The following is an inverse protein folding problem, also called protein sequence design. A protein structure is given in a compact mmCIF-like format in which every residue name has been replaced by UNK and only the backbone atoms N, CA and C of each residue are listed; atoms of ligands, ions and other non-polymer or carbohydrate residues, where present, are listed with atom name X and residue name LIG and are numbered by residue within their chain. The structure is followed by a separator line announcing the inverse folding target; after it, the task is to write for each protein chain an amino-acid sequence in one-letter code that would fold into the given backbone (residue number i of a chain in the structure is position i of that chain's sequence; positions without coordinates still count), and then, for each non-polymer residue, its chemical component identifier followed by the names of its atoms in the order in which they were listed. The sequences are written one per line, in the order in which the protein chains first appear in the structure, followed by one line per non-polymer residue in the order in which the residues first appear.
data_IF_052798105228
#
_entry.id   IF_052798105228
#
_cell.length_a   1.000
_cell.length_b   1.000
_cell.length_c   1.000
_cell.angle_alpha   90.00
_cell.angle_beta   90.00
_cell.angle_gamma   90.00
#
_symmetry.space_group_name_H-M   'P 1'
#
loop_
_entity.id
_entity.type
_entity.pdbx_description
1 polymer ?
#
# COMPACT_ATOMS: atom_id res chain seq x y z
N UNK A 1 5.24 3.54 23.62
CA UNK A 1 3.87 3.00 23.00
C UNK A 1 3.21 3.95 22.18
N UNK A 2 3.36 5.14 22.30
CA UNK A 2 2.94 5.91 21.32
C UNK A 2 3.22 5.82 19.96
N UNK A 3 4.51 5.45 19.66
CA UNK A 3 5.09 5.38 18.24
C UNK A 3 4.28 4.59 17.60
N UNK A 4 3.97 2.98 18.17
CA UNK A 4 3.71 1.34 17.61
C UNK A 4 1.89 2.09 17.69
N UNK A 5 1.60 2.51 18.51
CA UNK A 5 0.26 2.64 18.03
C UNK A 5 -0.25 3.91 16.60
N UNK A 6 0.61 4.61 17.00
CA UNK A 6 0.17 5.65 15.67
C UNK A 6 0.72 5.35 14.52
N UNK A 7 2.07 4.37 14.48
CA UNK A 7 2.42 3.88 13.09
C UNK A 7 0.74 2.95 12.76
N UNK A 8 0.44 2.37 13.85
CA UNK A 8 -0.86 1.30 13.32
C UNK A 8 -2.06 2.49 13.03
N UNK A 9 -1.95 3.23 13.58
CA UNK A 9 -3.04 3.78 12.96
C UNK A 9 -2.75 4.82 11.66
N UNK A 10 -1.33 5.12 11.34
CA UNK A 10 -0.74 5.29 9.93
C UNK A 10 -0.90 3.94 9.04
N UNK A 11 -0.82 2.62 9.07
CA UNK A 11 -0.90 2.02 8.33
C UNK A 11 -2.74 1.71 7.76
N UNK A 12 -3.46 1.76 8.84
CA UNK A 12 -5.32 1.85 8.38
C UNK A 12 -5.36 3.11 7.63
N UNK A 13 -4.90 4.01 8.19
CA UNK A 13 -5.49 5.57 7.15
C UNK A 13 -4.72 5.51 5.79
N UNK A 14 -3.28 4.44 5.60
CA UNK A 14 -3.18 4.90 3.80
C UNK A 14 -3.60 3.72 3.56
N UNK A 15 -3.92 2.35 3.91
CA UNK A 15 -4.46 1.42 3.41
C UNK A 15 -5.79 2.29 2.78
N UNK A 16 -6.65 2.45 3.18
CA UNK A 16 -8.00 2.89 2.93
C UNK A 16 -8.01 3.75 2.05
N UNK A 17 -6.87 4.95 2.20
CA UNK A 17 -6.96 5.88 1.14
C UNK A 17 -6.26 5.32 -0.21
N UNK A 18 -5.42 4.35 -0.09
CA UNK A 18 -5.02 3.38 -1.26
C UNK A 18 -5.75 2.50 -2.01
N UNK A 19 -6.95 2.31 -1.04
CA UNK A 19 -8.21 1.05 -1.62
C UNK A 19 -8.66 1.90 -2.17
N UNK A 20 -9.16 3.18 -1.69
CA UNK A 20 -9.97 3.80 -1.94
C UNK A 20 -9.38 4.28 -3.76
N UNK A 21 -8.25 5.12 -3.54
CA UNK A 21 -7.97 5.31 -5.14
C UNK A 21 -7.76 4.38 -6.03
N UNK A 22 -7.60 2.81 -5.51
CA UNK A 22 -7.30 1.80 -6.32
C UNK A 22 -8.64 1.47 -7.26
N UNK A 23 -9.44 1.30 -6.02
CA UNK A 23 -11.70 1.27 -6.24
C UNK A 23 -11.77 2.18 -7.13
N UNK A 24 -11.36 3.47 -7.17
CA UNK A 24 -11.85 4.94 -8.01
C UNK A 24 -11.39 4.46 -9.55
N UNK A 25 -9.97 4.13 -9.42
CA UNK A 25 -9.47 3.55 -11.12
C UNK A 25 -10.59 2.44 -11.33
N UNK A 26 -10.64 1.39 -10.69
CA UNK A 26 -11.86 0.35 -11.14
C UNK A 26 -12.71 0.80 -11.38
N UNK A 27 -13.28 2.00 -10.27
CA UNK A 27 -14.85 2.39 -10.76
C UNK A 27 -15.01 3.12 -11.93
N UNK A 28 -14.48 3.36 -12.29
CA UNK A 28 -14.48 4.40 -13.61
C UNK A 28 -13.61 3.56 -15.17
N UNK A 29 -13.41 2.58 -14.74
CA UNK A 29 -13.28 1.52 -15.83
C UNK A 29 -12.08 1.73 -16.54
N UNK A 30 -11.06 2.39 -15.59
CA UNK A 30 -9.59 2.78 -16.30
C UNK A 30 -8.80 1.26 -16.12
N UNK A 31 -9.20 0.70 -15.13
CA UNK A 31 -8.42 -0.89 -15.33
C UNK A 31 -9.23 -1.60 -14.22
N UNK A 32 -8.93 -3.09 -14.42
CA UNK A 32 -9.48 -3.89 -13.32
C UNK A 32 -8.78 -3.89 -11.72
N UNK A 33 -8.57 -2.85 -11.26
CA UNK A 33 -7.83 -3.25 -10.35
C UNK A 33 -8.65 -3.28 -8.62
N UNK A 34 -9.38 -3.64 -9.01
CA UNK A 34 -10.43 -4.14 -7.82
C UNK A 34 -9.69 -5.25 -6.97
N UNK A 35 -8.38 -4.72 -6.22
CA UNK A 35 -7.57 -5.60 -6.08
C UNK A 35 -7.82 -6.56 -4.09
N UNK A 36 -9.07 -5.43 -3.56
CA UNK A 36 -9.33 -6.68 -2.21
C UNK A 36 -10.29 -7.56 -2.77
N UNK A 37 -11.01 -7.65 -3.90
CA UNK A 37 -11.68 -8.71 -4.25
C UNK A 37 -10.82 -9.80 -4.98
N UNK A 38 -9.53 -9.58 -5.39
CA UNK A 38 -8.54 -9.99 -6.14
C UNK A 38 -8.07 -11.19 -5.30
N UNK A 39 -7.68 -10.46 -4.09
CA UNK A 39 -6.78 -10.63 -3.31
C UNK A 39 -8.00 -11.41 -2.21
N UNK A 40 -8.88 -11.55 -1.97
CA UNK A 40 -9.43 -12.28 -0.93
C UNK A 40 -10.28 -13.68 -1.81
N UNK A 41 -10.09 -13.72 -3.67
CA UNK A 41 -10.85 -14.60 -3.83
C UNK A 41 -9.74 -15.93 -3.77
N UNK A 42 -8.26 -15.12 -4.07
CA UNK A 42 -7.26 -16.33 -4.07
C UNK A 42 -6.90 -16.90 -2.59
N UNK A 43 -7.83 -16.65 -1.79
CA UNK A 43 -7.27 -17.07 0.05
C UNK A 43 -8.97 -17.80 -0.16
N UNK A 44 -9.73 -17.51 -0.51
CA UNK A 44 -11.49 -18.18 -0.62
C UNK A 44 -11.88 -18.87 -1.85
N UNK A 45 -11.14 -19.05 -2.57
CA UNK A 45 -10.50 -19.80 -3.65
C UNK A 45 -12.31 -19.56 -4.56
N UNK A 46 -12.94 -18.35 -4.21
CA UNK A 46 -14.52 -18.01 -5.04
C UNK A 46 -14.59 -16.53 -5.00
N UNK A 47 -15.92 -16.59 -5.34
CA UNK A 47 -16.50 -14.83 -5.49
C UNK A 47 -17.04 -14.84 -3.84
N UNK A 48 -17.32 -15.56 -2.79
CA UNK A 48 -18.31 -15.84 -1.91
C UNK A 48 -17.13 -15.57 -0.39
N UNK A 49 -17.56 -14.30 0.07
CA UNK A 49 -16.78 -13.75 0.88
C UNK A 49 -15.35 -13.34 0.43
N UNK A 50 -15.09 -13.07 -0.61
CA UNK A 50 -13.93 -12.72 -1.45
C UNK A 50 -13.45 -11.00 -0.21
N UNK A 51 -14.63 -10.43 -1.11
CA UNK A 51 -14.56 -9.06 -0.89
C UNK A 51 -14.28 -8.80 1.09
N UNK A 52 -14.66 -9.46 1.81
CA UNK A 52 -14.45 -9.54 3.30
C UNK A 52 -13.26 -10.07 3.68
N UNK A 53 -12.37 -11.04 3.41
CA UNK A 53 -11.11 -11.76 3.58
C UNK A 53 -10.63 -10.68 3.07
N UNK A 54 -10.31 -10.36 1.40
CA UNK A 54 -9.17 -9.21 1.01
C UNK A 54 -9.51 -8.58 1.52
N UNK A 55 -10.52 -7.81 2.39
CA UNK A 55 -10.43 -6.40 2.84
C UNK A 55 -9.53 -6.00 4.16
N UNK A 56 -9.63 -7.65 4.74
CA UNK A 56 -9.23 -7.94 6.25
C UNK A 56 -7.33 -8.13 6.11
N UNK A 57 -7.28 -8.81 4.79
CA UNK A 57 -6.18 -9.15 4.40
C UNK A 57 -4.85 -8.28 4.26
N UNK A 58 -6.03 -7.12 3.24
CA UNK A 58 -4.92 -5.65 3.12
C UNK A 58 -5.14 -4.75 3.57
N UNK A 59 -5.73 -4.89 5.20
CA UNK A 59 -5.87 -3.95 6.08
C UNK A 59 -4.22 -4.40 7.25
N UNK A 60 -4.46 -6.13 7.23
CA UNK A 60 -3.46 -6.18 8.08
C UNK A 60 -1.63 -6.10 7.08
N UNK A 61 -2.02 -6.37 5.78
CA UNK A 61 -0.82 -6.01 4.94
C UNK A 61 -0.47 -4.41 5.18
N UNK A 62 -1.47 -4.30 5.22
CA UNK A 62 -1.28 -2.60 5.49
C UNK A 62 -0.40 -1.57 6.89
N UNK A 63 -1.25 -2.12 7.51
CA UNK A 63 -0.74 -2.20 8.77
C UNK A 63 0.83 -2.71 9.10
N UNK A 64 1.20 -4.11 8.84
CA UNK A 64 2.76 -4.42 8.86
C UNK A 64 3.38 -3.66 7.56
N UNK A 65 3.17 -3.12 6.96
CA UNK A 65 4.37 -2.54 5.92
C UNK A 65 4.21 -0.99 6.64
N UNK A 66 3.49 -0.31 7.42
CA UNK A 66 3.21 0.74 7.55
C UNK A 66 4.61 0.98 8.48
N UNK A 67 5.12 -0.01 9.13
CA UNK A 67 6.60 0.12 9.81
C UNK A 67 8.03 0.25 9.35
N UNK A 68 8.00 -0.81 8.37
CA UNK A 68 9.25 -0.22 7.31
C UNK A 68 8.97 1.02 6.47
N UNK A 69 7.98 1.60 6.35
CA UNK A 69 7.65 3.27 5.76
C UNK A 69 7.97 4.05 7.28
N UNK A 70 7.34 3.59 8.17
CA UNK A 70 8.10 4.73 9.11
C UNK A 70 9.22 5.06 9.48
N UNK A 71 9.85 3.28 9.63
CA UNK A 71 11.15 3.29 10.17
C UNK A 71 12.21 3.98 8.88
N UNK A 72 11.93 4.15 7.82
CA UNK A 72 12.84 4.89 6.86
C UNK A 72 12.87 5.87 7.10
N UNK A 73 11.52 6.63 6.57
CA UNK A 73 11.32 8.08 6.96
C UNK A 73 11.59 8.82 8.15
N UNK A 74 11.69 8.13 9.01
CA UNK A 74 11.79 8.76 10.18
C UNK A 74 13.76 8.70 10.72
N UNK A 75 14.22 7.68 10.05
CA UNK A 75 15.79 7.68 9.66
C UNK A 75 15.89 8.93 9.71
N UNK A 76 15.50 9.47 8.52
CA UNK A 76 15.78 11.02 7.54
C UNK A 76 15.71 12.22 8.71
N UNK A 77 16.32 13.51 8.14
CA UNK A 77 16.18 14.61 8.70
C UNK A 77 14.86 14.62 8.00
N UNK A 78 13.94 15.42 8.96
CA UNK A 78 12.38 16.21 8.44
C UNK A 78 12.94 17.59 8.03
N UNK A 79 13.11 17.80 7.13
CA UNK A 79 14.06 19.87 6.92
C UNK A 79 12.89 20.27 6.56
N UNK A 80 11.42 20.01 5.86
CA UNK A 80 10.55 20.35 5.45
C UNK A 80 9.54 19.11 5.48
N UNK A 81 8.00 19.74 5.38
CA UNK A 81 6.64 19.39 5.00
C UNK A 81 6.93 18.48 3.54
N UNK A 82 7.69 18.72 2.98
CA UNK A 82 7.78 18.26 1.63
C UNK A 82 8.69 16.77 1.98
N UNK A 83 9.21 16.67 2.56
CA UNK A 83 10.38 15.90 2.66
C UNK A 83 10.07 14.53 2.98
N UNK A 84 9.05 14.20 3.76
CA UNK A 84 8.38 13.16 4.48
C UNK A 84 8.09 12.47 3.60
N UNK A 85 6.97 13.27 2.85
CA UNK A 85 6.12 12.94 1.66
C UNK A 85 6.42 13.05 0.51
N UNK A 86 7.17 12.94 -0.33
CA UNK A 86 8.26 12.88 -1.34
C UNK A 86 8.84 11.25 -0.75
N UNK A 87 9.71 10.99 0.32
CA UNK A 87 10.49 9.82 0.46
C UNK A 87 9.21 8.97 0.88
N UNK A 88 8.19 9.08 1.22
CA UNK A 88 7.06 8.11 1.44
C UNK A 88 6.93 7.90 -0.01
N UNK A 89 6.31 8.95 -1.31
CA UNK A 89 5.76 8.70 -2.46
C UNK A 89 7.31 7.69 -3.34
N UNK A 90 8.56 7.71 -3.24
CA UNK A 90 9.36 7.33 -3.24
C UNK A 90 9.73 5.97 -2.91
N UNK A 91 9.09 5.22 -1.87
CA UNK A 91 9.15 3.94 -1.12
C UNK A 91 7.52 3.61 -1.86
N UNK A 92 6.93 4.29 -2.03
CA UNK A 92 5.52 3.69 -2.70
C UNK A 92 5.43 3.54 -3.98
N UNK A 93 6.33 4.34 -5.16
CA UNK A 93 7.01 3.88 -6.02
C UNK A 93 7.82 2.60 -5.99
N UNK A 94 8.66 2.57 -5.39
CA UNK A 94 9.58 1.05 -5.15
C UNK A 94 8.89 -0.30 -5.17
N UNK A 95 7.94 0.11 -3.90
CA UNK A 95 6.80 -0.82 -3.24
C UNK A 95 6.00 -1.56 -4.21
N UNK A 96 5.20 -0.52 -5.12
CA UNK A 96 4.18 -0.30 -5.79
C UNK A 96 5.07 -1.50 -7.28
N UNK A 97 6.13 -0.71 -7.59
CA UNK A 97 6.64 -1.79 -8.61
C UNK A 97 6.79 -3.24 -8.34
N UNK A 98 8.06 -3.45 -7.22
CA UNK A 98 7.85 -4.65 -6.90
C UNK A 98 6.97 -5.49 -6.39
N UNK A 99 5.61 -4.94 -5.90
CA UNK A 99 4.10 -5.41 -5.77
C UNK A 99 3.55 -6.12 -7.15
N UNK A 100 3.79 -5.04 -8.02
CA UNK A 100 2.83 -5.38 -9.29
C UNK A 100 3.86 -6.25 -10.13
N UNK A 101 5.24 -6.91 -10.01
CA UNK A 101 5.91 -7.78 -10.59
C UNK A 101 5.56 -8.62 -9.69
N UNK A 102 5.68 -8.64 -8.60
CA UNK A 102 5.24 -10.35 -7.70
C UNK A 102 3.47 -10.58 -8.06
N UNK A 103 2.56 -9.71 -8.41
CA UNK A 103 1.10 -9.80 -8.72
C UNK A 103 1.22 -10.68 -10.03
N UNK A 104 1.98 -10.11 -10.76
CA UNK A 104 2.28 -10.52 -12.41
C UNK A 104 2.62 -11.98 -12.37
N UNK A 105 3.98 -12.22 -11.64
CA UNK A 105 4.93 -13.32 -11.75
C UNK A 105 4.08 -14.70 -11.14
N UNK A 106 3.25 -14.49 -9.75
CA UNK A 106 2.72 -14.95 -8.68
C UNK A 106 1.87 -15.45 -8.49
N UNK A 107 0.33 -14.80 -9.21
CA UNK A 107 -0.97 -14.24 -8.61
C UNK A 107 -1.14 -14.94 -9.88
N UNK A 108 -1.27 -13.73 -10.89
CA UNK A 108 -2.27 -13.81 -12.45
C UNK A 108 -2.29 -15.32 -12.98
N UNK A 109 -1.40 -15.53 -13.31
CA UNK A 109 -1.22 -16.87 -13.78
C UNK A 109 -2.09 -18.09 -13.34
N UNK A 110 -2.02 -18.27 -11.90
CA UNK A 110 -2.74 -19.15 -11.25
C UNK A 110 -4.58 -19.04 -10.38
N UNK A 111 -4.16 -17.18 -10.62
CA UNK A 111 -5.62 -17.02 -10.18
C UNK A 111 -6.79 -17.88 -9.80
N UNK A 112 -6.95 -18.23 -9.52
CA UNK A 112 -8.55 -19.62 -8.89
C UNK A 112 -9.67 -18.68 -10.08
N UNK A 113 -9.84 -17.41 -10.04
CA UNK A 113 -10.65 -16.82 -11.14
C UNK A 113 -9.81 -16.06 -12.11
N UNK A 114 -11.09 -16.62 -13.37
CA UNK A 114 -10.25 -15.98 -14.56
C UNK A 114 -10.23 -14.74 -14.61
N UNK A 115 -10.95 -13.69 -14.57
CA UNK A 115 -10.97 -12.47 -14.39
C UNK A 115 -9.75 -11.37 -13.81
N UNK A 116 -9.32 -12.27 -12.91
CA UNK A 116 -7.82 -11.81 -12.37
C UNK A 116 -7.05 -12.71 -13.06
N UNK A 117 -6.72 -13.58 -14.06
CA UNK A 117 -5.52 -13.82 -14.73
C UNK A 117 -5.18 -12.99 -15.79
N UNK A 118 -5.77 -12.27 -16.28
CA UNK A 118 -5.15 -11.42 -17.26
C UNK A 118 -5.13 -9.83 -16.33
N UNK A 119 -4.06 -10.14 -15.94
CA UNK A 119 -3.01 -8.78 -15.10
C UNK A 119 -2.28 -8.03 -16.41
N UNK A 120 -3.06 -7.41 -16.78
CA UNK A 120 -2.19 -6.01 -18.02
C UNK A 120 -1.61 -4.86 -17.17
N UNK A 121 -0.91 -4.18 -18.17
CA UNK A 121 -0.11 -3.07 -17.71
C UNK A 121 -1.27 -1.87 -16.71
N UNK A 122 -2.19 -1.87 -17.68
CA UNK A 122 -3.05 -0.74 -16.73
C UNK A 122 -3.29 -1.03 -15.51
N UNK A 123 -3.24 -2.33 -14.87
CA UNK A 123 -3.55 -3.00 -12.93
C UNK A 123 -2.24 -2.85 -12.59
N UNK A 124 -0.84 -3.08 -13.21
CA UNK A 124 0.12 -2.35 -12.37
C UNK A 124 0.22 -0.78 -12.35
N UNK A 125 0.19 -0.33 -13.98
CA UNK A 125 -0.27 1.45 -12.73
C UNK A 125 -1.09 1.37 -11.74
N UNK A 126 -2.31 0.90 -12.08
CA UNK A 126 -3.25 1.11 -10.75
C UNK A 126 -2.54 0.81 -9.63
N UNK A 127 -1.50 -0.15 -9.15
CA UNK A 127 -1.25 -0.56 -7.88
C UNK A 127 0.27 0.24 -7.46
N UNK A 128 1.03 0.63 -8.65
CA UNK A 128 1.80 2.24 -8.20
C UNK A 128 1.42 2.65 -7.95
N UNK A 129 -0.12 3.49 -8.84
CA UNK A 129 -0.82 4.77 -7.98
C UNK A 129 -0.89 4.62 -6.72
N UNK A 130 -1.52 3.59 -6.51
CA UNK A 130 -1.98 3.07 -5.55
C UNK A 130 -1.23 2.85 -3.87
N UNK A 131 0.15 2.46 -4.67
CA UNK A 131 1.36 2.05 -3.55
C UNK A 131 2.05 3.60 -3.09
N UNK A 132 1.99 4.75 -4.30
CA UNK A 132 2.80 5.83 -4.30
C UNK A 132 1.59 6.79 -2.88
N UNK A 133 0.31 6.76 -3.49
CA UNK A 133 -0.29 7.53 -2.34
C UNK A 133 -0.69 6.75 -1.08
N UNK A 134 -0.43 5.69 -0.98
CA UNK A 134 -0.16 4.65 0.26
C UNK A 134 1.16 5.74 1.22
N UNK A 135 2.40 5.85 0.44
CA UNK A 135 3.38 6.19 1.25
C UNK A 135 3.64 7.77 1.12
N UNK A 136 2.67 8.64 0.55
CA UNK A 136 2.67 9.74 0.76
C UNK A 136 1.42 10.26 2.12
N UNK A 137 0.73 8.93 2.68
CA UNK A 137 -0.17 9.57 3.51
C UNK A 137 0.60 8.95 4.77
N UNK A 138 1.99 7.99 4.71
CA UNK A 138 2.62 7.54 5.26
C UNK A 138 3.23 8.35 5.86
N UNK A 139 3.71 9.18 5.04
CA UNK A 139 4.46 9.92 5.01
C UNK A 139 4.13 11.72 6.07
N UNK A 140 3.14 12.02 5.24
CA UNK A 140 1.67 13.14 6.03
C UNK A 140 1.84 12.68 7.62
N UNK A 141 1.54 11.36 7.67
CA UNK A 141 1.46 10.97 9.63
C UNK A 141 2.28 10.90 10.29
N UNK A 142 3.79 10.44 9.33
CA UNK A 142 5.02 10.51 10.24
C UNK A 142 5.34 11.88 10.52
N UNK A 143 4.87 12.76 10.02
CA UNK A 143 5.27 14.39 9.86
C UNK A 143 4.13 15.23 10.74
N UNK A 144 2.79 14.12 11.28
CA UNK A 144 1.97 15.54 11.50
C UNK A 144 1.40 14.64 12.99
N UNK A 145 1.70 13.33 13.18
CA UNK A 145 2.11 12.42 14.62
C UNK A 145 3.22 12.65 15.01
N UNK A 146 3.13 11.91 16.65
CA UNK A 146 4.72 11.68 17.24
C UNK A 146 5.29 10.24 16.71
N UNK A 147 5.55 10.03 15.97
CA UNK A 147 6.48 8.70 15.13
C UNK A 147 8.10 9.02 15.37
N UNK A 148 8.64 8.39 15.94
CA UNK A 148 9.92 7.92 15.46
C UNK A 148 10.59 7.02 16.04
N UNK A 149 11.60 6.26 15.26
CA UNK A 149 12.00 5.31 15.90
C UNK A 149 13.41 5.51 16.47
N UNK A 150 13.81 6.48 17.42
CA UNK A 150 15.18 6.71 17.97
C UNK A 150 16.35 6.78 17.00
N UNK A 151 16.29 6.57 15.85
CA UNK A 151 17.73 6.53 15.21
C UNK A 151 17.47 7.70 13.75
N UNK A 152 18.63 8.28 13.83
CA UNK A 152 19.04 9.28 12.84
C UNK A 152 20.28 8.79 11.49
N UNK A 153 20.30 8.81 10.35
CA UNK A 153 21.26 8.68 8.96
C UNK A 153 21.84 10.61 9.49
N UNK A 154 22.64 10.05 9.73
CA UNK A 154 23.74 11.49 9.83
C UNK A 154 24.76 11.70 8.16
N UNK A 155 23.74 11.98 7.54
CA UNK A 155 23.79 12.35 6.20
C UNK A 155 24.38 13.97 6.38
N UNK A 156 25.82 14.20 5.87
CA UNK A 156 26.03 15.32 6.01
C UNK A 156 25.61 16.03 4.44
#
# INVERSE_FOLDING_TARGET
MLTVLNTVLAGLVATLGMSTIMYSIHALGLANADMVRALGSLMTKGKKNAMLAGFISHLISGIMFAFPYAIIISAFPQTSFAAPLALGALLGLFHGFVFSFAMIALVAENHPLEEYRKVGVSVAVAHIAGHIAYGVLIGLLVYALPISYGFQLNIQ
#
